data_IF_002532152615
#
_entry.id   IF_002532152615
#
_cell.length_a   1.000
_cell.length_b   1.000
_cell.length_c   1.000
_cell.angle_alpha   90.00
_cell.angle_beta   90.00
_cell.angle_gamma   90.00
#
_symmetry.space_group_name_H-M   'P 1'
#
loop_
_entity.id
_entity.type
_entity.pdbx_description
1 polymer ?
#
# COMPACT_ATOMS: atom_id res chain seq x y z
N UNK A 1 -22.39 82.86 19.63
CA UNK A 1 -23.39 81.34 19.97
C UNK A 1 -22.39 80.49 18.87
N UNK A 2 -21.55 79.42 19.17
CA UNK A 2 -20.68 78.88 18.10
C UNK A 2 -21.51 77.48 18.47
N UNK A 3 -21.32 76.76 17.34
CA UNK A 3 -22.27 75.49 17.66
C UNK A 3 -21.12 74.94 17.31
N UNK A 4 -20.59 73.54 18.32
CA UNK A 4 -19.44 72.30 18.37
C UNK A 4 -20.05 71.51 17.41
N UNK A 5 -19.65 70.87 16.17
CA UNK A 5 -19.89 70.14 15.35
C UNK A 5 -19.00 69.03 15.98
N UNK A 6 -19.75 67.56 16.56
CA UNK A 6 -18.81 66.18 16.76
C UNK A 6 -18.93 65.57 15.97
N UNK A 7 -17.83 65.10 15.18
CA UNK A 7 -17.81 64.08 14.15
C UNK A 7 -17.28 62.61 15.15
N UNK A 8 -18.37 62.04 14.12
CA UNK A 8 -18.40 60.56 15.14
C UNK A 8 -17.58 59.58 14.13
N UNK A 9 -16.57 59.24 14.68
CA UNK A 9 -16.14 57.88 13.74
C UNK A 9 -16.32 56.58 14.20
N UNK A 10 -17.16 56.10 13.12
CA UNK A 10 -17.16 54.92 13.19
C UNK A 10 -15.97 53.83 13.18
N UNK A 11 -15.50 53.24 13.90
CA UNK A 11 -14.23 52.36 13.45
C UNK A 11 -15.00 50.75 13.28
N UNK A 12 -15.25 50.36 11.37
CA UNK A 12 -15.96 49.69 11.25
C UNK A 12 -14.51 48.27 12.11
N UNK A 13 -14.75 46.85 12.54
CA UNK A 13 -14.04 45.95 12.96
C UNK A 13 -14.23 45.03 11.64
N UNK A 14 -13.19 44.78 10.64
CA UNK A 14 -13.29 43.79 9.38
C UNK A 14 -12.90 42.66 10.52
N UNK A 15 -13.85 41.64 11.00
CA UNK A 15 -13.32 40.07 11.23
C UNK A 15 -12.83 39.33 9.72
N UNK A 16 -11.47 39.35 10.13
CA UNK A 16 -10.68 38.12 8.99
C UNK A 16 -11.24 36.89 9.32
N UNK A 17 -12.03 36.57 9.27
CA UNK A 17 -12.70 35.22 8.98
C UNK A 17 -11.21 34.16 8.06
N UNK A 18 -10.19 34.28 9.58
CA UNK A 18 -9.23 32.79 8.84
C UNK A 18 -9.62 31.89 8.74
N UNK A 19 -10.03 31.07 7.11
CA UNK A 19 -9.99 30.00 6.69
C UNK A 19 -8.80 29.43 7.56
N UNK A 20 -9.45 28.58 8.45
CA UNK A 20 -8.53 27.62 9.30
C UNK A 20 -8.60 26.23 7.93
N UNK A 21 -7.65 26.31 7.42
CA UNK A 21 -7.45 25.01 7.05
C UNK A 21 -7.20 24.02 7.74
N UNK A 22 -7.97 23.16 7.48
CA UNK A 22 -8.61 21.98 8.52
C UNK A 22 -7.17 21.05 8.51
N UNK A 23 -6.47 20.98 9.48
CA UNK A 23 -5.62 20.42 9.91
C UNK A 23 -5.99 19.05 9.29
N UNK A 24 -4.67 18.59 7.91
CA UNK A 24 -5.01 17.23 7.61
C UNK A 24 -4.71 15.72 8.84
N UNK A 25 -5.85 15.30 8.55
CA UNK A 25 -5.93 13.99 9.62
C UNK A 25 -4.67 13.09 9.77
N UNK A 26 -3.44 13.78 8.80
CA UNK A 26 -2.40 12.91 9.03
C UNK A 26 -2.34 12.36 7.84
N UNK A 27 -0.56 11.79 7.68
CA UNK A 27 -0.44 11.41 6.97
C UNK A 27 -0.10 9.58 6.72
N UNK A 28 -0.11 9.11 5.35
CA UNK A 28 -0.36 7.50 5.02
C UNK A 28 0.66 7.30 4.32
N UNK A 29 2.13 6.90 4.71
CA UNK A 29 2.58 5.99 3.65
C UNK A 29 2.10 5.30 3.18
N UNK A 30 2.76 4.84 1.39
CA UNK A 30 2.09 3.96 0.38
C UNK A 30 3.18 3.80 0.04
N UNK A 31 4.39 2.47 0.37
CA UNK A 31 5.00 1.92 -0.38
C UNK A 31 4.88 0.80 -1.50
N UNK A 32 5.48 1.22 -2.74
CA UNK A 32 5.54 1.10 -3.94
C UNK A 32 6.91 0.25 -4.13
N UNK A 33 6.96 -0.46 -5.16
CA UNK A 33 8.30 -1.14 -5.87
C UNK A 33 8.49 -0.31 -7.04
N UNK A 34 10.12 -0.18 -6.61
CA UNK A 34 11.37 0.20 -7.50
C UNK A 34 11.18 -0.34 -8.69
N UNK A 35 11.12 -1.32 -9.23
CA UNK A 35 11.35 -2.42 -10.20
C UNK A 35 9.79 -2.78 -10.83
N UNK A 36 10.26 -3.39 -11.81
CA UNK A 36 9.33 -3.51 -13.25
C UNK A 36 9.43 -4.56 -14.18
N UNK A 37 10.78 -5.40 -13.64
CA UNK A 37 11.15 -6.42 -14.41
C UNK A 37 11.02 -7.65 -13.40
N UNK A 38 9.81 -8.68 -13.94
CA UNK A 38 9.96 -9.87 -12.52
C UNK A 38 10.66 -11.16 -13.33
N UNK A 39 11.71 -11.53 -12.93
CA UNK A 39 12.40 -12.67 -13.21
C UNK A 39 11.47 -14.37 -13.26
N UNK A 40 10.97 -14.70 -14.42
CA UNK A 40 10.76 -15.95 -14.62
C UNK A 40 11.75 -17.60 -14.42
N UNK A 41 10.94 -18.73 -14.44
CA UNK A 41 11.59 -19.44 -14.25
C UNK A 41 12.59 -19.90 -15.33
N UNK A 42 12.30 -19.80 -16.21
CA UNK A 42 12.68 -20.49 -17.59
C UNK A 42 13.97 -18.87 -18.04
N UNK A 43 14.11 -17.78 -17.41
CA UNK A 43 15.35 -16.80 -17.28
C UNK A 43 14.71 -15.87 -18.62
N UNK A 44 13.01 -15.57 -18.97
CA UNK A 44 12.30 -14.67 -19.39
C UNK A 44 12.52 -13.70 -18.25
N UNK A 45 11.79 -12.30 -18.67
CA UNK A 45 11.08 -11.25 -17.75
C UNK A 45 9.91 -10.85 -18.15
N UNK A 46 9.24 -11.21 -17.03
CA UNK A 46 7.90 -10.08 -17.13
C UNK A 46 7.34 -8.81 -16.38
N UNK A 47 7.12 -7.71 -18.00
CA UNK A 47 7.18 -6.32 -17.63
C UNK A 47 5.62 -6.12 -16.48
N UNK A 48 5.82 -5.24 -15.38
CA UNK A 48 4.39 -5.18 -14.08
C UNK A 48 5.36 -4.21 -13.59
N UNK A 49 4.10 -3.99 -12.73
CA UNK A 49 4.32 -2.71 -12.07
C UNK A 49 3.62 -2.71 -10.28
N UNK A 50 2.74 -1.56 -10.10
CA UNK A 50 1.59 -1.54 -9.12
C UNK A 50 0.38 -2.20 -10.05
N UNK A 51 -0.49 -2.48 -9.51
CA UNK A 51 -1.94 -2.77 -9.88
C UNK A 51 -2.92 -0.74 -9.76
N UNK A 52 -3.46 -0.40 -11.13
CA UNK A 52 -3.92 0.77 -10.78
C UNK A 52 -5.14 0.78 -9.49
N UNK A 53 -5.82 -0.01 -10.02
CA UNK A 53 -6.92 -0.23 -8.83
C UNK A 53 -6.63 -0.02 -7.21
N UNK A 54 -5.80 -1.40 -7.15
CA UNK A 54 -5.25 -1.82 -6.17
C UNK A 54 -4.59 -0.46 -5.26
N UNK A 55 -3.79 0.28 -5.68
CA UNK A 55 -3.17 1.67 -5.41
C UNK A 55 -4.12 2.95 -5.71
N UNK A 56 -5.16 3.05 -7.02
CA UNK A 56 -5.95 4.06 -6.66
C UNK A 56 -6.84 4.08 -6.27
N UNK A 57 -7.36 3.02 -5.94
CA UNK A 57 -9.03 3.12 -5.31
C UNK A 57 -8.83 3.52 -3.31
N UNK A 58 -7.63 2.04 -2.77
CA UNK A 58 -7.38 2.71 -1.60
C UNK A 58 -7.13 3.98 -1.10
N UNK A 59 -6.53 4.75 -2.71
CA UNK A 59 -5.97 6.27 -2.63
C UNK A 59 -6.81 7.39 -2.17
N UNK A 60 -7.90 6.84 -3.18
CA UNK A 60 -8.91 8.07 -3.05
C UNK A 60 -9.68 7.51 -1.96
N UNK A 61 -9.95 6.57 -1.03
CA UNK A 61 -10.65 6.62 -0.28
C UNK A 61 -9.59 7.34 1.20
N UNK A 62 -8.43 7.19 1.27
CA UNK A 62 -7.57 7.93 1.83
C UNK A 62 -7.77 9.96 1.95
N UNK A 63 -7.54 9.94 0.83
CA UNK A 63 -7.63 11.31 0.44
C UNK A 63 -9.38 11.84 0.36
N UNK A 64 -10.33 11.12 0.30
CA UNK A 64 -11.26 11.45 0.71
C UNK A 64 -11.58 11.35 2.23
N UNK A 65 -11.10 10.87 2.53
CA UNK A 65 -11.22 10.69 4.60
C UNK A 65 -10.37 12.28 4.92
N UNK A 66 -9.38 12.42 3.87
CA UNK A 66 -8.96 13.41 4.72
C UNK A 66 -7.59 13.79 5.10
N UNK A 67 -6.67 12.18 4.36
CA UNK A 67 -5.34 11.91 5.04
C UNK A 67 -4.89 12.44 3.70
N UNK A 68 -3.25 12.90 3.92
CA UNK A 68 -2.32 13.15 2.79
C UNK A 68 -1.74 11.58 2.50
N UNK A 69 -0.86 11.38 1.56
CA UNK A 69 -0.20 10.51 1.16
C UNK A 69 1.46 10.76 0.57
N UNK A 70 2.18 10.14 1.28
CA UNK A 70 3.48 9.92 0.93
C UNK A 70 4.07 8.66 0.28
N UNK A 71 4.43 9.07 -1.02
CA UNK A 71 4.84 7.83 -1.84
C UNK A 71 6.37 7.45 -1.29
N UNK A 72 6.85 6.16 -0.96
CA UNK A 72 8.02 5.50 -0.84
C UNK A 72 8.19 4.51 -1.74
N UNK A 73 9.76 4.59 -2.77
CA UNK A 73 9.94 3.23 -2.95
C UNK A 73 11.41 3.05 -2.82
N UNK A 74 11.76 1.52 -2.89
CA UNK A 74 13.01 1.29 -2.02
C UNK A 74 14.44 2.26 -2.91
N UNK A 75 14.24 2.58 -3.75
CA UNK A 75 15.15 3.65 -4.30
C UNK A 75 15.11 4.82 -4.83
N UNK A 76 13.90 5.92 -4.10
CA UNK A 76 13.20 6.97 -4.56
C UNK A 76 12.79 7.02 -5.79
N UNK A 77 13.05 6.18 -6.97
CA UNK A 77 12.66 6.72 -7.90
C UNK A 77 11.05 6.67 -8.77
N UNK A 78 10.16 6.76 -9.41
CA UNK A 78 9.09 7.16 -9.84
C UNK A 78 8.88 5.43 -10.06
N UNK A 79 7.54 4.95 -9.68
CA UNK A 79 7.10 3.57 -9.71
C UNK A 79 6.17 3.51 -11.13
N UNK A 80 6.02 2.46 -11.25
CA UNK A 80 5.61 2.23 -12.93
C UNK A 80 3.85 1.82 -12.54
N UNK A 81 2.99 1.47 -12.95
CA UNK A 81 1.75 0.69 -13.31
C UNK A 81 1.67 -0.10 -14.24
N UNK A 82 1.39 -1.47 -13.74
CA UNK A 82 1.01 -2.86 -14.41
C UNK A 82 0.19 -2.44 -15.67
N UNK A 83 0.32 -2.34 -16.73
CA UNK A 83 -0.50 -2.05 -18.04
C UNK A 83 -1.40 -2.61 -17.99
N UNK A 84 -1.48 -3.96 -17.58
CA UNK A 84 -2.43 -4.93 -18.24
C UNK A 84 -3.68 -4.68 -16.39
N UNK A 85 -3.04 -3.97 -15.78
CA UNK A 85 -4.41 -3.41 -14.69
C UNK A 85 -5.05 -1.76 -14.93
N UNK A 86 -4.54 -1.75 -16.02
CA UNK A 86 -5.45 -0.50 -16.72
C UNK A 86 -6.57 -0.89 -17.78
N UNK A 87 -7.39 -1.40 -17.16
CA UNK A 87 -9.02 -1.74 -17.94
C UNK A 87 -10.01 -1.75 -17.11
N UNK A 88 -10.83 -1.30 -17.50
CA UNK A 88 -12.40 -1.01 -17.18
C UNK A 88 -13.01 -2.52 -16.23
N UNK A 89 -12.33 -3.42 -16.47
CA UNK A 89 -12.47 -4.74 -15.64
C UNK A 89 -12.33 -4.59 -14.69
N UNK A 90 -11.44 -4.19 -14.24
CA UNK A 90 -11.37 -3.49 -12.26
C UNK A 90 -11.69 -2.72 -11.70
N UNK A 91 -12.71 -1.97 -12.06
CA UNK A 91 -13.98 -1.02 -11.91
C UNK A 91 -15.34 -1.17 -12.07
N UNK A 92 -15.46 -2.64 -11.87
CA UNK A 92 -16.82 -3.14 -12.75
C UNK A 92 -17.27 -2.66 -13.51
N UNK A 93 -16.21 -2.92 -14.95
CA UNK A 93 -16.57 -2.42 -15.93
C UNK A 93 -17.11 -0.91 -16.64
N UNK A 94 -16.67 -0.22 -15.58
CA UNK A 94 -16.42 0.99 -15.69
C UNK A 94 -15.43 2.17 -15.95
N UNK A 95 -15.41 2.67 -17.52
CA UNK A 95 -14.25 3.30 -18.01
C UNK A 95 -14.03 4.32 -17.48
N UNK A 96 -14.72 5.10 -17.34
CA UNK A 96 -14.84 6.74 -16.73
C UNK A 96 -14.24 6.60 -15.24
N UNK A 97 -15.08 5.66 -14.68
CA UNK A 97 -14.08 5.32 -12.98
C UNK A 97 -12.56 4.94 -13.12
N UNK A 98 -12.13 4.25 -14.08
CA UNK A 98 -10.75 3.85 -14.06
C UNK A 98 -10.17 4.74 -14.79
N UNK A 99 -10.56 5.68 -15.45
CA UNK A 99 -9.77 6.80 -16.28
C UNK A 99 -9.73 7.98 -14.78
N UNK A 100 -10.74 8.13 -14.35
CA UNK A 100 -10.45 9.17 -13.40
C UNK A 100 -9.62 8.60 -12.17
N UNK A 101 -9.39 7.27 -11.53
CA UNK A 101 -8.90 7.09 -10.68
C UNK A 101 -6.80 6.70 -11.13
N UNK A 102 -6.95 6.69 -12.57
CA UNK A 102 -5.67 6.67 -13.57
C UNK A 102 -5.31 8.27 -13.56
N UNK A 103 -6.06 9.25 -13.62
CA UNK A 103 -5.65 10.52 -13.38
C UNK A 103 -5.74 11.03 -11.80
N UNK A 104 -6.21 10.48 -11.32
CA UNK A 104 -5.68 10.79 -9.88
C UNK A 104 -4.19 10.08 -9.29
N UNK A 105 -4.33 9.31 -9.73
CA UNK A 105 -2.77 8.23 -9.13
C UNK A 105 -1.63 9.04 -10.09
N UNK A 106 -2.17 9.37 -11.56
CA UNK A 106 -0.82 10.17 -12.60
C UNK A 106 -0.52 11.92 -11.58
N UNK A 107 -1.48 11.97 -10.57
CA UNK A 107 -1.54 13.67 -10.55
C UNK A 107 -1.23 14.09 -9.49
N UNK A 108 -0.67 12.53 -8.07
CA UNK A 108 -0.23 12.77 -6.85
C UNK A 108 1.16 13.62 -6.62
N UNK A 109 0.96 13.94 -5.56
CA UNK A 109 2.09 14.59 -5.15
C UNK A 109 3.04 13.43 -5.01
N UNK A 110 4.26 14.15 -5.69
CA UNK A 110 5.32 12.61 -5.26
C UNK A 110 5.23 11.35 -6.55
N UNK A 111 4.80 11.20 -7.51
CA UNK A 111 4.56 9.98 -8.26
C UNK A 111 5.88 9.90 -8.64
N UNK A 112 6.35 10.95 -9.33
CA UNK A 112 7.31 11.27 -10.52
C UNK A 112 8.74 11.10 -9.70
N UNK A 113 8.57 11.72 -8.13
CA UNK A 113 10.04 11.88 -7.19
C UNK A 113 9.17 11.26 -5.80
N UNK A 114 9.37 9.89 -5.87
CA UNK A 114 9.21 9.60 -4.12
C UNK A 114 10.30 9.43 -3.61
N UNK A 115 10.30 9.50 -2.19
CA UNK A 115 11.39 9.61 -1.35
C UNK A 115 11.54 8.04 -1.34
N UNK A 116 13.19 7.95 -0.82
CA UNK A 116 13.61 6.43 -0.58
C UNK A 116 13.32 5.86 0.38
N UNK A 117 13.00 4.88 0.71
CA UNK A 117 13.27 3.69 2.02
C UNK A 117 14.12 4.77 3.23
N UNK A 118 15.71 4.77 2.40
CA UNK A 118 16.21 5.20 3.38
C UNK A 118 16.11 6.78 3.94
N UNK A 119 15.61 8.06 2.93
CA UNK A 119 15.66 9.00 3.70
C UNK A 119 13.91 8.75 4.90
N UNK A 120 12.90 7.93 4.22
CA UNK A 120 12.03 7.31 5.12
C UNK A 120 12.26 7.07 6.85
N UNK A 121 13.28 6.47 6.75
CA UNK A 121 13.66 5.37 7.83
C UNK A 121 15.06 6.60 8.50
N UNK A 122 15.32 7.11 8.31
CA UNK A 122 15.75 8.51 8.98
C UNK A 122 15.07 9.74 9.09
N UNK A 123 13.86 9.38 8.55
CA UNK A 123 12.77 10.42 9.13
C UNK A 123 12.33 10.17 10.13
N UNK A 124 10.96 10.71 11.01
CA UNK A 124 10.49 10.78 12.27
C UNK A 124 9.24 9.78 11.81
N UNK A 125 9.64 8.74 11.57
CA UNK A 125 8.52 7.36 11.24
C UNK A 125 7.05 7.86 11.88
N UNK A 126 6.93 8.55 13.37
CA UNK A 126 6.02 8.71 14.42
C UNK A 126 4.45 9.63 13.64
N UNK A 127 5.13 10.22 12.74
CA UNK A 127 4.64 11.24 11.49
C UNK A 127 3.20 10.58 10.59
N UNK A 128 3.50 9.21 10.54
CA UNK A 128 2.25 8.50 9.88
C UNK A 128 1.45 7.83 10.52
N UNK A 129 0.43 7.74 10.07
CA UNK A 129 -1.02 7.08 10.74
C UNK A 129 -0.97 5.87 10.82
N UNK A 130 -0.68 5.24 9.36
CA UNK A 130 -0.79 4.15 8.67
C UNK A 130 0.47 4.19 7.55
N UNK A 131 -0.26 2.38 6.89
CA UNK A 131 0.88 2.34 5.84
C UNK A 131 0.07 1.21 4.69
N UNK A 132 0.34 1.43 3.73
CA UNK A 132 -0.24 0.90 2.56
C UNK A 132 0.20 0.57 1.46
N UNK A 133 0.65 -0.80 1.27
CA UNK A 133 1.28 -1.84 0.29
C UNK A 133 0.66 -2.25 -0.76
N UNK A 134 0.12 -1.26 -2.09
CA UNK A 134 -0.26 -1.95 -3.27
C UNK A 134 0.30 -3.30 -3.57
N UNK A 135 0.07 -4.03 -4.56
CA UNK A 135 0.13 -5.40 -4.80
C UNK A 135 0.56 -4.78 -6.35
N UNK A 136 0.21 -5.66 -7.34
CA UNK A 136 0.98 -5.93 -8.56
C UNK A 136 1.94 -7.10 -8.32
N UNK A 137 2.89 -7.73 -9.50
CA UNK A 137 4.05 -8.61 -9.10
C UNK A 137 5.12 -7.68 -9.04
N UNK A 138 5.25 -6.36 -8.96
CA UNK A 138 6.63 -5.76 -8.69
C UNK A 138 7.16 -6.15 -6.95
N UNK A 139 6.33 -6.22 -6.14
CA UNK A 139 6.29 -6.29 -4.91
C UNK A 139 7.32 -8.08 -4.63
N UNK A 140 7.08 -8.89 -5.38
CA UNK A 140 8.08 -9.77 -5.23
C UNK A 140 9.49 -9.94 -5.73
N UNK A 141 9.71 -8.49 -6.26
CA UNK A 141 11.31 -7.87 -6.97
C UNK A 141 12.10 -7.55 -5.68
N UNK A 142 11.53 -6.62 -4.95
CA UNK A 142 12.42 -5.84 -4.36
C UNK A 142 11.94 -5.56 -3.09
N UNK A 143 10.48 -5.92 -2.54
CA UNK A 143 9.90 -5.69 -1.21
C UNK A 143 9.98 -6.82 -0.11
N UNK A 144 9.66 -7.99 -1.09
CA UNK A 144 10.07 -9.33 -0.10
C UNK A 144 10.92 -9.70 0.70
N UNK A 145 12.42 -9.20 0.33
CA UNK A 145 13.77 -9.58 0.61
C UNK A 145 14.32 -8.29 1.08
N UNK A 146 13.99 -7.27 1.01
CA UNK A 146 14.76 -5.95 1.45
C UNK A 146 14.59 -5.63 2.91
N UNK A 147 15.64 -5.66 3.78
CA UNK A 147 16.08 -5.46 5.03
C UNK A 147 15.41 -4.07 5.88
N UNK A 148 15.01 -3.12 4.65
CA UNK A 148 14.87 -1.72 4.95
C UNK A 148 13.43 -1.52 4.81
N UNK A 149 12.58 -2.28 3.97
CA UNK A 149 10.97 -2.73 4.29
C UNK A 149 10.91 -3.02 5.50
N UNK A 150 11.52 -4.47 5.68
CA UNK A 150 11.64 -4.97 6.94
C UNK A 150 11.37 -4.24 8.11
N UNK A 151 12.33 -3.24 8.24
CA UNK A 151 12.59 -2.31 9.83
C UNK A 151 11.34 -1.20 9.64
N UNK A 152 10.88 -0.41 8.38
CA UNK A 152 9.47 -0.20 8.81
C UNK A 152 8.86 -0.45 8.91
N UNK A 153 8.36 -2.19 8.38
CA UNK A 153 7.32 -2.95 9.02
C UNK A 153 7.12 -3.47 10.44
N UNK A 154 8.28 -3.45 11.24
CA UNK A 154 8.53 -3.34 12.36
C UNK A 154 8.16 -2.42 13.20
N UNK A 155 8.23 -0.64 12.31
CA UNK A 155 8.17 0.29 13.51
C UNK A 155 6.72 0.37 13.21
N UNK A 156 5.85 0.18 12.28
CA UNK A 156 4.19 0.09 12.29
C UNK A 156 3.36 -1.05 13.30
N UNK A 157 3.77 -2.24 12.91
CA UNK A 157 3.68 -3.42 14.06
C UNK A 157 3.47 -3.03 15.84
N UNK A 158 5.01 -2.47 15.99
CA UNK A 158 5.21 -2.24 17.18
C UNK A 158 4.72 -0.94 17.92
N UNK A 159 4.15 0.12 16.90
CA UNK A 159 3.26 1.21 16.90
C UNK A 159 1.86 0.76 17.09
N UNK A 160 1.55 -0.46 16.68
CA UNK A 160 0.35 -1.12 16.19
C UNK A 160 -0.61 0.24 15.52
N UNK A 161 0.41 0.70 14.55
CA UNK A 161 -0.39 1.39 13.25
C UNK A 161 -0.87 0.63 12.16
N UNK A 162 -2.40 0.99 11.45
CA UNK A 162 -3.01 0.61 10.65
C UNK A 162 -1.65 -0.01 9.26
N UNK A 163 -1.47 -1.27 8.87
CA UNK A 163 -0.79 -1.32 7.85
C UNK A 163 -1.87 -2.41 6.83
N UNK A 164 -1.94 -1.98 5.99
CA UNK A 164 -2.68 -2.34 4.82
C UNK A 164 -1.66 -3.25 3.69
N UNK A 165 -2.15 -4.50 2.91
CA UNK A 165 -1.42 -4.77 1.78
C UNK A 165 -2.24 -5.39 0.71
N UNK A 166 -2.54 -5.47 -0.50
CA UNK A 166 -3.41 -6.03 -1.45
C UNK A 166 -2.47 -7.07 -2.33
N UNK A 167 -3.26 -8.38 -3.25
CA UNK A 167 -3.05 -9.16 -3.55
C UNK A 167 -1.75 -9.63 -3.48
N UNK A 168 -0.16 -9.30 -4.61
CA UNK A 168 1.16 -9.54 -4.11
C UNK A 168 1.25 -8.09 -2.95
N UNK A 169 0.54 -7.66 -2.47
CA UNK A 169 1.56 -6.69 -1.39
C UNK A 169 1.42 -7.37 -0.41
N UNK A 170 1.05 -7.93 0.27
CA UNK A 170 1.21 -8.68 1.73
C UNK A 170 2.81 -9.57 1.50
N UNK A 171 3.45 -9.90 0.43
CA UNK A 171 4.66 -10.88 0.61
C UNK A 171 5.58 -9.72 0.62
N UNK A 172 6.28 -8.46 0.72
CA UNK A 172 6.60 -7.06 1.87
C UNK A 172 6.53 -8.01 3.15
N UNK A 173 5.53 -8.62 3.75
CA UNK A 173 6.07 -8.75 5.74
C UNK A 173 6.90 -9.74 5.61
N UNK A 174 7.55 -10.80 4.49
CA UNK A 174 8.12 -11.65 4.49
C UNK A 174 10.25 -10.68 4.52
N UNK A 175 9.25 -9.35 4.63
CA UNK A 175 11.00 -8.70 4.69
C UNK A 175 11.64 -8.53 6.25
N UNK A 176 10.57 -8.41 7.04
CA UNK A 176 10.23 -8.40 8.91
C UNK A 176 10.84 -9.58 9.55
N UNK A 177 11.61 -10.19 8.59
CA UNK A 177 11.98 -11.49 9.46
C UNK A 177 13.75 -11.06 9.08
N UNK A 178 14.58 -12.23 9.86
CA UNK A 178 15.78 -12.21 10.71
C UNK A 178 16.81 -11.82 9.08
N UNK A 179 16.64 -12.85 8.03
CA UNK A 179 17.21 -12.41 6.81
C UNK A 179 16.42 -12.98 5.74
N UNK A 180 15.64 -11.80 4.81
CA UNK A 180 14.71 -11.70 4.78
C UNK A 180 15.18 -12.35 2.49
N UNK A 181 16.51 -11.69 2.48
CA UNK A 181 17.17 -12.27 1.08
C UNK A 181 17.70 -13.94 0.97
N UNK A 182 18.05 -14.17 1.99
CA UNK A 182 18.51 -16.00 2.24
C UNK A 182 16.99 -16.77 2.09
N UNK A 183 15.87 -16.13 2.82
CA UNK A 183 14.70 -16.36 2.77
C UNK A 183 13.96 -16.88 1.60
N UNK A 184 14.30 -15.38 0.19
CA UNK A 184 13.67 -15.60 -0.94
C UNK A 184 14.75 -16.24 -1.64
N UNK A 185 15.64 -16.81 -1.38
CA UNK A 185 16.99 -17.66 -2.40
C UNK A 185 16.25 -18.79 -2.27
N UNK A 186 15.86 -19.27 -1.00
CA UNK A 186 15.83 -20.48 -0.81
C UNK A 186 14.45 -20.96 -1.64
N UNK A 187 13.83 -20.13 -1.29
CA UNK A 187 12.42 -19.79 -2.26
C UNK A 187 12.40 -20.18 -3.77
N UNK A 188 13.12 -19.51 -4.01
CA UNK A 188 13.59 -19.52 -5.53
C UNK A 188 14.42 -20.73 -6.02
N UNK A 189 15.41 -21.57 -4.94
CA UNK A 189 15.94 -22.71 -5.48
C UNK A 189 14.58 -23.88 -5.40
N UNK A 190 13.59 -23.38 -4.65
CA UNK A 190 12.96 -24.44 -4.70
C UNK A 190 12.58 -24.98 -3.43
N UNK A 191 13.65 -24.72 -1.93
CA UNK A 191 13.03 -24.81 -0.93
C UNK A 191 11.92 -24.76 -0.14
N UNK A 192 11.34 -24.87 0.67
CA UNK A 192 10.65 -24.76 1.98
C UNK A 192 11.25 -23.99 3.23
N UNK A 193 11.81 -22.74 3.25
CA UNK A 193 12.24 -22.04 4.49
C UNK A 193 11.60 -22.19 5.59
N UNK A 194 11.80 -21.94 6.84
CA UNK A 194 11.77 -21.62 7.80
C UNK A 194 11.52 -20.01 8.31
N UNK A 195 10.74 -19.50 8.46
CA UNK A 195 11.39 -17.96 8.66
C UNK A 195 11.78 -17.90 10.18
N UNK A 196 12.51 -16.85 10.32
CA UNK A 196 13.79 -16.69 11.23
C UNK A 196 13.15 -15.36 12.30
N UNK A 197 12.65 -15.80 13.33
CA UNK A 197 12.00 -13.82 13.97
C UNK A 197 11.17 -13.18 13.24
N UNK A 198 10.29 -13.82 12.32
CA UNK A 198 9.42 -12.86 11.79
C UNK A 198 8.20 -12.63 12.53
N UNK A 199 7.95 -11.59 12.29
CA UNK A 199 7.03 -10.65 13.53
C UNK A 199 5.56 -10.79 12.88
N UNK A 200 5.25 -11.55 11.85
CA UNK A 200 3.61 -11.95 11.57
C UNK A 200 3.79 -13.54 11.60
N UNK A 201 4.43 -14.22 12.17
CA UNK A 201 4.38 -15.36 12.35
C UNK A 201 2.74 -15.67 13.33
N UNK A 202 2.40 -16.59 12.82
CA UNK A 202 0.48 -16.97 13.51
C UNK A 202 -0.39 -15.73 12.99
N UNK A 203 0.03 -14.55 12.62
CA UNK A 203 -0.97 -13.80 11.87
C UNK A 203 -2.08 -14.59 11.06
N UNK A 204 -3.53 -14.19 11.12
CA UNK A 204 -4.55 -14.57 10.27
C UNK A 204 -4.74 -13.22 8.93
N UNK A 205 -4.08 -14.12 7.93
CA UNK A 205 -3.84 -12.79 6.57
C UNK A 205 -4.65 -13.94 5.51
N UNK A 206 -4.51 -12.58 4.78
CA UNK A 206 -4.75 -13.28 2.89
C UNK A 206 -3.66 -12.63 2.13
N UNK A 207 -3.29 -13.45 0.69
CA UNK A 207 -2.45 -12.48 -0.45
C UNK A 207 -3.48 -13.87 -1.63
N UNK A 208 -2.60 -12.51 -2.85
CA UNK A 208 -2.78 -13.56 -3.92
C UNK A 208 -2.99 -14.85 -4.22
N UNK A 209 -3.86 -15.76 -4.46
CA UNK A 209 -4.06 -17.35 -4.50
C UNK A 209 -2.93 -17.96 -4.90
N UNK A 210 -2.47 -19.25 -4.91
CA UNK A 210 -2.23 -20.10 -5.70
C UNK A 210 -2.84 -20.02 -7.25
N UNK A 211 -4.45 -20.51 -6.67
CA UNK A 211 -5.14 -20.64 -8.13
C UNK A 211 -5.54 -19.27 -9.34
N UNK A 212 -5.35 -18.19 -8.52
CA UNK A 212 -5.36 -16.88 -9.21
C UNK A 212 -4.02 -16.76 -9.94
N UNK A 213 -3.05 -17.40 -9.54
CA UNK A 213 -1.80 -17.09 -9.67
C UNK A 213 -1.44 -18.29 -10.95
N UNK A 214 -2.56 -19.26 -10.86
CA UNK A 214 -2.19 -20.18 -12.11
C UNK A 214 -2.79 -19.92 -13.40
N UNK A 215 -3.69 -18.83 -12.65
CA UNK A 215 -4.32 -18.21 -13.94
C UNK A 215 -3.67 -17.38 -15.01
N UNK A 216 -3.02 -16.59 -14.22
CA UNK A 216 -1.87 -15.69 -14.40
C UNK A 216 -1.15 -16.39 -15.24
N UNK A 217 0.18 -17.31 -14.68
CA UNK A 217 0.46 -17.81 -15.25
C UNK A 217 0.19 -18.79 -16.78
N UNK A 218 -1.18 -18.92 -17.10
CA UNK A 218 -1.62 -18.89 -18.54
C UNK A 218 -1.07 -18.10 -19.42
N UNK A 219 -1.49 -16.32 -18.98
CA UNK A 219 -0.49 -16.03 -19.96
C UNK A 219 0.93 -15.58 -20.50
N UNK A 220 1.62 -16.53 -19.44
CA UNK A 220 3.05 -16.77 -19.68
C UNK A 220 3.57 -17.81 -20.97
N UNK A 221 2.42 -17.41 -21.83
CA UNK A 221 3.45 -18.87 -22.86
C UNK A 221 4.05 -19.96 -22.41
N UNK A 222 3.62 -20.57 -21.04
CA UNK A 222 4.12 -21.96 -20.68
C UNK A 222 5.28 -21.96 -19.19
N UNK A 223 5.90 -20.51 -19.21
CA UNK A 223 6.80 -19.90 -18.11
C UNK A 223 5.88 -19.86 -17.13
N UNK A 224 6.64 -19.86 -15.77
CA UNK A 224 6.38 -19.42 -14.34
C UNK A 224 6.65 -18.34 -13.61
N UNK A 225 6.50 -17.95 -12.42
CA UNK A 225 6.78 -17.22 -11.53
C UNK A 225 8.00 -18.04 -10.77
N UNK A 226 8.78 -17.65 -10.02
CA UNK A 226 9.77 -18.53 -9.69
C UNK A 226 9.74 -18.82 -8.44
N UNK A 227 8.22 -18.59 -7.48
CA UNK A 227 8.16 -18.90 -6.60
C UNK A 227 6.71 -18.85 -6.43
N UNK A 228 5.58 -19.90 -5.60
CA UNK A 228 4.13 -19.00 -5.24
C UNK A 228 4.32 -18.26 -3.92
N UNK A 229 4.00 -16.57 -4.13
CA UNK A 229 3.62 -16.06 -2.91
C UNK A 229 2.70 -16.82 -1.51
N UNK A 230 1.46 -17.10 -1.95
CA UNK A 230 0.65 -18.02 -1.11
C UNK A 230 1.78 -19.18 -0.18
N UNK A 231 2.14 -19.62 -0.97
CA UNK A 231 3.14 -20.78 -0.58
C UNK A 231 4.55 -20.35 0.45
N UNK A 232 5.26 -19.48 0.12
CA UNK A 232 6.02 -18.32 0.67
C UNK A 232 5.20 -18.01 1.99
N UNK A 233 4.56 -17.32 1.80
CA UNK A 233 3.46 -16.83 3.10
C UNK A 233 3.49 -17.88 4.21
N UNK A 234 2.80 -19.29 3.61
CA UNK A 234 2.34 -20.40 4.70
C UNK A 234 3.68 -20.95 4.99
N UNK A 235 4.97 -20.94 4.50
CA UNK A 235 6.06 -21.66 5.19
C UNK A 235 6.82 -20.75 5.97
N UNK A 236 6.40 -19.60 5.88
CA UNK A 236 7.03 -18.70 7.25
C UNK A 236 5.94 -18.79 8.65
N UNK A 237 5.13 -19.57 8.74
CA UNK A 237 3.79 -19.29 9.49
C UNK A 237 2.82 -18.49 9.79
N UNK A 238 2.79 -17.55 8.64
CA UNK A 238 1.05 -17.17 7.97
C UNK A 238 -0.02 -17.65 8.30
N UNK A 239 -0.78 -17.53 8.59
CA UNK A 239 -2.27 -18.53 8.36
C UNK A 239 -3.10 -18.44 7.27
N UNK A 240 -2.96 -18.71 6.18
CA UNK A 240 -3.66 -18.01 5.58
C UNK A 240 -5.42 -18.09 4.94
N UNK A 241 -6.13 -16.68 4.92
CA UNK A 241 -7.29 -17.59 4.80
C UNK A 241 -7.44 -16.60 3.36
N UNK A 242 -8.66 -18.35 2.87
CA UNK A 242 -9.16 -17.73 1.34
C UNK A 242 -10.76 -17.10 1.45
N UNK A 243 -10.90 -16.86 0.03
CA UNK A 243 -12.39 -16.71 -0.42
C UNK A 243 -11.95 -17.89 -1.98
N UNK A 244 -13.05 -17.83 -2.62
CA UNK A 244 -12.80 -18.68 -4.12
C UNK A 244 -12.22 -17.44 -4.76
N UNK A 245 -11.69 -17.80 -5.62
CA UNK A 245 -10.51 -16.83 -6.80
C UNK A 245 -11.64 -16.16 -7.27
N UNK A 246 -10.54 -14.97 -7.32
CA UNK A 246 -11.23 -13.52 -7.50
C UNK A 246 -12.68 -12.51 -7.09
N UNK A 247 -12.48 -13.29 -5.58
CA UNK A 247 -14.11 -13.05 -5.09
C UNK A 247 -13.37 -12.00 -4.29
N UNK A 248 -13.72 -10.68 -4.17
CA UNK A 248 -13.31 -9.72 -2.87
C UNK A 248 -12.87 -10.59 -1.48
N UNK A 249 -11.98 -10.04 -1.46
CA UNK A 249 -11.56 -11.19 0.42
C UNK A 249 -10.58 -10.07 1.32
N UNK A 250 -11.32 -9.79 2.16
CA UNK A 250 -10.24 -9.13 3.14
C UNK A 250 -9.83 -9.46 4.58
N UNK A 251 -9.11 -9.91 4.61
CA UNK A 251 -8.90 -10.36 6.48
C UNK A 251 -8.21 -9.19 7.53
N UNK A 252 -8.16 -9.11 8.69
CA UNK A 252 -8.14 -8.33 9.91
C UNK A 252 -7.30 -8.97 10.34
N UNK A 253 -6.37 -8.97 10.97
CA UNK A 253 -5.77 -9.15 12.82
C UNK A 253 -4.38 -8.21 12.97
N UNK A 254 -5.48 -7.84 13.96
CA UNK A 254 -4.55 -6.70 15.02
C UNK A 254 -4.26 -5.12 14.22
N UNK A 255 -3.21 -4.84 13.88
CA UNK A 255 -2.78 -4.03 12.57
C UNK A 255 -2.64 -4.15 11.44
N UNK A 256 -2.20 -5.28 11.17
CA UNK A 256 -2.52 -6.00 9.76
C UNK A 256 -4.20 -6.19 9.01
N UNK A 257 -3.98 -5.71 7.51
CA UNK A 257 -5.50 -5.54 7.06
C UNK A 257 -4.69 -6.03 5.77
N UNK A 258 -5.07 -7.43 5.27
CA UNK A 258 -4.62 -7.98 3.69
C UNK A 258 -5.81 -8.14 3.03
N UNK A 259 -5.73 -8.07 1.18
CA UNK A 259 -6.67 -8.11 0.72
C UNK A 259 -5.83 -9.57 -0.32
N UNK A 260 -6.88 -10.14 -0.81
CA UNK A 260 -6.77 -11.42 -1.70
C UNK A 260 -6.67 -10.95 -2.97
N UNK A 261 -6.88 -9.82 -3.63
CA UNK A 261 -7.08 -9.58 -4.82
C UNK A 261 -7.33 -8.42 -5.56
N UNK A 262 -6.83 -8.26 -6.79
CA UNK A 262 -7.75 -6.75 -7.12
C UNK A 262 -8.94 -6.48 -7.03
N UNK A 263 -10.09 -7.20 -6.36
CA UNK A 263 -11.69 -6.95 -6.48
C UNK A 263 -11.76 -6.33 -4.96
N UNK A 264 -10.36 -6.41 -4.17
CA UNK A 264 -10.53 -6.62 -2.75
C UNK A 264 -10.20 -5.12 -2.64
N UNK A 265 -10.43 -4.22 -3.56
CA UNK A 265 -9.24 -2.80 -2.65
C UNK A 265 -10.27 -1.55 -2.30
N UNK A 266 -12.10 -2.07 -2.88
CA UNK A 266 -12.96 -0.67 -2.20
C UNK A 266 -12.66 -1.66 -0.51
N UNK A 267 -12.87 -2.58 -0.10
CA UNK A 267 -13.20 -3.01 1.06
C UNK A 267 -11.79 -2.80 1.74
N UNK A 268 -10.83 -3.27 1.45
CA UNK A 268 -9.21 -2.97 1.92
C UNK A 268 -9.13 -1.25 2.36
N UNK A 269 -9.59 -0.59 0.87
CA UNK A 269 -9.65 1.34 1.76
C UNK A 269 -10.09 1.63 2.67
N UNK A 270 -11.62 0.83 2.20
CA UNK A 270 -12.58 1.12 3.60
C UNK A 270 -11.97 0.74 5.06
N UNK A 271 -11.73 -0.29 4.71
CA UNK A 271 -11.32 -0.67 6.54
C UNK A 271 -9.93 -0.24 7.07
N UNK A 272 -9.46 0.13 6.03
CA UNK A 272 -7.92 1.22 6.24
C UNK A 272 -8.34 2.25 7.04
N UNK A 273 -9.02 3.53 6.23
CA UNK A 273 -10.07 4.61 7.21
C UNK A 273 -10.10 4.03 8.23
N UNK A 274 -10.91 3.17 7.90
CA UNK A 274 -11.95 2.80 9.35
C UNK A 274 -10.45 2.51 10.70
N UNK A 275 -9.65 1.63 10.44
CA UNK A 275 -8.76 1.52 11.62
C UNK A 275 -7.86 2.81 11.64
N UNK A 276 -7.45 3.66 11.06
CA UNK A 276 -6.90 4.73 11.33
C UNK A 276 -7.51 6.00 11.73
N UNK A 277 -9.04 6.09 11.76
CA UNK A 277 -10.19 6.87 12.18
C UNK A 277 -10.07 6.36 13.90
N UNK A 278 -10.09 5.32 14.27
CA UNK A 278 -10.19 4.83 15.25
C UNK A 278 -8.98 4.72 16.32
N UNK A 279 -7.91 4.57 15.78
CA UNK A 279 -6.62 5.06 16.36
C UNK A 279 -6.53 6.68 16.35
N UNK A 280 -6.91 7.51 15.86
CA UNK A 280 -7.29 9.17 15.56
C UNK A 280 -7.76 9.37 16.99
N UNK A 281 -8.86 8.75 17.24
CA UNK A 281 -9.87 9.07 18.44
C UNK A 281 -9.58 8.62 19.61
N UNK A 282 -8.34 7.69 19.62
CA UNK A 282 -7.94 7.31 21.17
C UNK A 282 -6.53 8.29 21.30
N UNK A 283 -6.40 8.43 20.56
CA UNK A 283 -4.81 9.67 20.95
C UNK A 283 -5.34 10.93 21.55
N UNK A 284 -6.99 11.53 21.05
CA UNK A 284 -7.10 12.51 21.63
C UNK A 284 -7.67 12.10 23.04
#
# INVERSE_FOLDING_TARGET
MSKKTTLAVAVASTLLAGNALAAGKGEVLVLLSSETQLALKDGKQYTTGFYLNEFGVPADHLLKAGYELVLVTPKGNAPRVDESSVTAQYFGGDEQEMQRIRTLVENLPGIDDTLSLKEVLESNLNRYAGLLIPGGHAPLIDLANNPEVGALLRHFNQAGKPTAAICHGPIALLSAQRDPAAYQTALTNGEKPAARDWIYQGYRMTIFSTPEEQVFEQSLQGDRILFYPATAMESAGGKLNYAEAWAPHVVVDRELITGQNPFSDHALGEKLVQMLEANHQQAQ
#
